data_IF_329987751071
#
_entry.id   IF_329987751071
#
_cell.length_a   1.000
_cell.length_b   1.000
_cell.length_c   1.000
_cell.angle_alpha   90.00
_cell.angle_beta   90.00
_cell.angle_gamma   90.00
#
_symmetry.space_group_name_H-M   'P 1'
#
loop_
_entity.id
_entity.type
_entity.pdbx_description
1 polymer ?
#
# COMPACT_ATOMS: atom_id res chain seq x y z
N UNK A 1 22.04 -44.21 -5.54
CA UNK A 1 21.95 -43.30 -4.94
C UNK A 1 20.70 -42.26 -5.52
N UNK A 2 19.62 -41.94 -4.22
CA UNK A 2 18.79 -41.83 -4.91
C UNK A 2 18.84 -39.94 -4.66
N UNK A 3 18.45 -39.56 -6.15
CA UNK A 3 18.41 -38.06 -6.05
C UNK A 3 17.42 -37.49 -5.60
N UNK A 4 18.33 -36.10 -4.77
CA UNK A 4 17.22 -35.02 -3.80
C UNK A 4 16.04 -34.71 -4.53
N UNK A 5 14.97 -34.74 -4.97
CA UNK A 5 13.98 -33.62 -5.08
C UNK A 5 14.24 -32.63 -4.89
N UNK A 6 13.92 -31.56 -6.00
CA UNK A 6 14.16 -30.23 -5.95
C UNK A 6 13.03 -29.60 -4.61
N UNK A 7 11.76 -30.03 -5.08
CA UNK A 7 10.83 -29.56 -4.21
C UNK A 7 10.57 -30.95 -3.14
N UNK A 8 10.90 -30.45 -1.97
CA UNK A 8 10.38 -31.44 -0.89
C UNK A 8 9.20 -30.85 0.65
N UNK A 9 8.88 -29.71 0.28
CA UNK A 9 8.08 -29.21 1.55
C UNK A 9 6.40 -29.32 0.53
N UNK A 10 5.63 -29.48 1.76
CA UNK A 10 4.12 -30.02 1.30
C UNK A 10 3.07 -29.37 2.43
N UNK A 11 1.80 -28.52 2.04
CA UNK A 11 1.55 -28.47 3.26
C UNK A 11 -0.01 -28.71 3.11
N UNK A 12 -1.24 -28.81 3.38
CA UNK A 12 -2.29 -29.24 3.46
C UNK A 12 -3.23 -27.50 3.47
N UNK A 13 -4.10 -27.56 2.16
CA UNK A 13 -4.95 -26.19 2.54
C UNK A 13 -6.46 -27.04 2.23
N UNK A 14 -7.24 -26.52 3.00
CA UNK A 14 -8.35 -26.83 2.98
C UNK A 14 -9.69 -25.49 2.24
N UNK A 15 -10.64 -26.43 1.51
CA UNK A 15 -11.03 -25.54 0.73
C UNK A 15 -12.48 -25.96 1.32
N UNK A 16 -13.77 -24.81 1.69
CA UNK A 16 -15.22 -25.08 0.53
C UNK A 16 -15.15 -25.90 -0.85
N UNK A 17 -16.48 -26.07 -0.81
CA UNK A 17 -16.77 -26.74 -2.08
C UNK A 17 -17.07 -25.50 -3.18
N UNK A 18 -17.30 -24.53 -3.24
CA UNK A 18 -17.55 -23.12 -3.77
C UNK A 18 -16.11 -22.93 -4.35
N UNK A 19 -15.27 -23.05 -3.28
CA UNK A 19 -13.71 -22.58 -3.27
C UNK A 19 -13.19 -23.26 -4.25
N UNK A 20 -12.99 -24.76 -4.39
CA UNK A 20 -12.40 -25.69 -4.86
C UNK A 20 -13.19 -25.65 -6.89
N UNK A 21 -14.75 -25.13 -6.97
CA UNK A 21 -15.11 -25.20 -8.11
C UNK A 21 -14.55 -24.48 -8.90
N UNK A 22 -14.25 -22.74 -8.09
CA UNK A 22 -13.33 -21.61 -8.53
C UNK A 22 -12.20 -22.25 -8.64
N UNK A 23 -11.36 -22.72 -8.28
CA UNK A 23 -9.88 -23.28 -8.21
C UNK A 23 -9.88 -23.80 -9.48
N UNK A 24 -11.06 -24.74 -9.86
CA UNK A 24 -10.82 -25.83 -10.66
C UNK A 24 -11.43 -25.04 -12.15
N UNK A 25 -12.23 -24.16 -12.75
CA UNK A 25 -12.64 -23.49 -13.12
C UNK A 25 -10.85 -22.45 -14.05
N UNK A 26 -10.71 -21.82 -12.68
CA UNK A 26 -9.24 -20.99 -13.30
C UNK A 26 -8.32 -21.85 -13.83
N UNK A 27 -7.50 -23.28 -12.94
CA UNK A 27 -7.04 -24.45 -13.49
C UNK A 27 -7.12 -24.45 -14.90
N UNK A 28 -8.61 -24.65 -15.85
CA UNK A 28 -8.65 -25.14 -16.62
C UNK A 28 -8.51 -24.18 -17.37
N UNK A 29 -9.17 -22.90 -17.24
CA UNK A 29 -8.92 -21.64 -18.10
C UNK A 29 -7.38 -21.16 -17.98
N UNK A 30 -6.82 -21.52 -17.50
CA UNK A 30 -5.32 -20.99 -17.67
C UNK A 30 -4.44 -22.08 -18.11
N UNK A 31 -4.80 -23.44 -18.22
CA UNK A 31 -4.37 -24.51 -18.77
C UNK A 31 -2.80 -25.06 -18.50
N UNK A 32 -2.91 -24.91 -17.02
CA UNK A 32 -1.37 -24.91 -16.14
C UNK A 32 -2.47 -26.28 -15.12
N UNK A 33 -1.31 -27.30 -15.19
CA UNK A 33 -2.01 -28.02 -14.01
C UNK A 33 -1.79 -27.50 -12.31
N UNK A 34 -2.80 -28.27 -11.50
CA UNK A 34 -3.13 -27.37 -10.72
C UNK A 34 -2.17 -26.62 -9.56
N UNK A 35 -0.99 -27.47 -9.41
CA UNK A 35 -0.06 -27.17 -8.73
C UNK A 35 0.79 -25.69 -9.48
N UNK A 36 1.06 -26.10 -10.89
CA UNK A 36 1.70 -24.93 -11.20
C UNK A 36 1.29 -23.59 -11.38
N UNK A 37 -0.50 -23.91 -11.74
CA UNK A 37 -1.21 -22.41 -11.41
C UNK A 37 -1.16 -21.93 -9.91
N UNK A 38 -1.17 -22.76 -8.69
CA UNK A 38 -1.32 -22.32 -7.85
C UNK A 38 0.57 -21.42 -6.93
N UNK A 39 1.45 -22.04 -7.59
CA UNK A 39 2.84 -21.77 -7.60
C UNK A 39 3.03 -20.62 -8.25
N UNK A 40 2.47 -20.44 -9.60
CA UNK A 40 2.43 -19.02 -10.26
C UNK A 40 1.51 -18.05 -9.32
N UNK A 41 0.35 -18.24 -8.85
CA UNK A 41 0.07 -17.78 -8.11
C UNK A 41 0.66 -17.01 -6.96
N UNK A 42 1.36 -18.02 -6.35
CA UNK A 42 2.01 -17.32 -5.56
C UNK A 42 3.50 -16.73 -5.82
N UNK A 43 3.99 -16.88 -6.38
CA UNK A 43 5.26 -16.19 -7.60
C UNK A 43 4.80 -14.78 -7.85
N UNK A 44 3.69 -14.47 -8.22
CA UNK A 44 3.03 -13.44 -9.30
C UNK A 44 2.17 -12.62 -7.47
N UNK A 45 1.85 -13.22 -6.73
CA UNK A 45 1.09 -12.17 -5.65
C UNK A 45 2.30 -11.35 -4.72
N UNK A 46 2.15 -10.26 -5.10
CA UNK A 46 2.59 -9.47 -3.92
C UNK A 46 1.69 -9.38 -2.82
N UNK A 47 1.60 -10.10 -1.86
CA UNK A 47 1.01 -9.89 -0.89
C UNK A 47 1.57 -8.78 -0.03
N UNK A 48 0.94 -7.55 -0.06
CA UNK A 48 1.31 -6.24 0.80
C UNK A 48 1.12 -6.41 2.06
N UNK A 49 2.00 -6.33 2.81
CA UNK A 49 1.50 -6.16 4.07
C UNK A 49 0.05 -5.36 4.20
N UNK A 50 -0.77 -5.46 5.41
CA UNK A 50 -1.24 -3.96 5.54
C UNK A 50 -0.75 -2.33 5.62
N UNK A 51 -0.68 -1.82 5.49
CA UNK A 51 0.08 -0.52 5.85
C UNK A 51 -0.30 -0.34 6.86
N UNK A 52 1.22 0.39 7.79
CA UNK A 52 1.63 0.64 9.20
C UNK A 52 0.56 1.50 9.52
N UNK A 53 -0.37 1.11 10.58
CA UNK A 53 -0.86 2.18 11.37
C UNK A 53 -0.44 3.97 10.93
N UNK A 54 0.66 4.23 10.95
CA UNK A 54 1.78 5.42 10.45
C UNK A 54 1.22 6.08 9.21
N UNK A 55 1.18 5.29 8.17
CA UNK A 55 0.77 5.08 6.81
C UNK A 55 -0.79 5.78 6.86
N UNK A 56 -1.69 5.68 7.57
CA UNK A 56 -3.16 6.21 7.70
C UNK A 56 -3.27 7.57 8.33
N UNK A 57 -2.16 7.73 9.08
CA UNK A 57 -1.53 9.07 9.79
C UNK A 57 -1.46 9.93 8.65
N UNK A 58 -0.16 9.46 8.37
CA UNK A 58 0.17 10.42 6.92
C UNK A 58 -0.54 10.70 6.13
N UNK A 59 -1.46 9.90 5.11
CA UNK A 59 -3.09 10.07 4.55
C UNK A 59 -3.95 10.89 5.05
N UNK A 60 -4.34 10.64 6.64
CA UNK A 60 -4.75 11.79 7.31
C UNK A 60 -4.77 13.06 6.87
N UNK A 61 -3.14 13.45 7.39
CA UNK A 61 -2.60 14.54 7.60
C UNK A 61 -2.63 15.19 5.90
N UNK A 62 -2.00 14.43 5.14
CA UNK A 62 -2.16 15.17 3.73
C UNK A 62 -3.49 15.35 3.07
N UNK A 63 -4.50 14.78 3.59
CA UNK A 63 -5.63 15.20 3.57
C UNK A 63 -6.37 16.10 3.71
N UNK A 64 -5.73 16.47 5.30
CA UNK A 64 -6.39 17.99 5.54
C UNK A 64 -5.56 19.22 5.33
N UNK A 65 -4.19 19.37 4.53
CA UNK A 65 -3.35 20.16 3.45
C UNK A 65 -4.00 20.44 2.48
N UNK A 66 -4.64 19.25 2.20
CA UNK A 66 -5.62 19.12 0.83
C UNK A 66 -6.93 20.15 0.81
N UNK A 67 -7.22 19.94 1.92
CA UNK A 67 -8.69 20.70 2.44
C UNK A 67 -8.57 22.07 2.80
N UNK A 68 -7.04 22.18 3.46
CA UNK A 68 -6.75 23.69 3.63
C UNK A 68 -6.29 24.48 2.05
N UNK A 69 -5.62 23.76 1.53
CA UNK A 69 -5.36 24.69 0.18
C UNK A 69 -6.72 24.72 -0.92
N UNK A 70 -7.58 23.88 -0.71
CA UNK A 70 -8.66 24.13 -1.66
C UNK A 70 -9.84 25.52 -1.21
N UNK A 71 -9.51 25.39 -0.06
CA UNK A 71 -10.17 26.34 0.86
C UNK A 71 -9.53 27.76 0.02
N UNK A 72 -8.21 27.93 0.51
CA UNK A 72 -7.73 29.18 -0.22
C UNK A 72 -7.55 29.23 -1.56
N UNK A 73 -7.79 28.46 -2.41
CA UNK A 73 -7.95 28.44 -3.76
C UNK A 73 -9.49 28.92 -4.15
N UNK A 74 -10.42 28.73 -3.16
CA UNK A 74 -11.73 28.95 -3.17
C UNK A 74 -11.72 30.40 -2.83
N UNK A 75 -11.29 30.84 -1.77
CA UNK A 75 -10.97 32.16 -1.67
C UNK A 75 -10.47 33.10 -2.66
N UNK A 76 -9.51 32.64 -3.12
CA UNK A 76 -8.59 33.17 -4.42
C UNK A 76 -9.99 33.60 -5.20
N UNK A 77 -10.48 32.57 -6.07
CA UNK A 77 -10.99 32.60 -6.76
C UNK A 77 -12.81 33.66 -7.03
N UNK A 78 -13.10 33.36 -5.99
CA UNK A 78 -13.74 34.49 -5.15
C UNK A 78 -13.59 35.71 -5.55
N UNK A 79 -12.59 36.13 -4.45
CA UNK A 79 -12.39 37.45 -4.19
C UNK A 79 -11.27 38.10 -4.88
N UNK A 80 -10.04 37.25 -6.16
CA UNK A 80 -8.88 37.62 -6.91
C UNK A 80 -8.33 37.71 -6.01
N UNK A 81 -8.02 37.72 -4.53
CA UNK A 81 -6.96 37.67 -4.03
C UNK A 81 -6.78 37.12 -3.01
N UNK A 82 -5.61 36.98 -2.40
CA UNK A 82 -5.59 35.62 -1.43
C UNK A 82 -4.71 37.11 -0.02
N UNK A 83 -5.18 36.40 1.19
CA UNK A 83 -5.02 37.25 2.19
C UNK A 83 -3.79 36.80 2.53
N UNK A 84 -2.61 37.33 2.57
CA UNK A 84 -1.32 37.33 2.67
C UNK A 84 -0.85 36.34 4.44
N UNK A 85 -1.70 36.91 5.61
CA UNK A 85 -1.64 36.02 6.16
C UNK A 85 -2.22 34.80 6.35
N UNK A 86 -3.13 34.20 5.79
CA UNK A 86 -3.36 33.25 5.61
C UNK A 86 -2.85 31.81 4.61
N UNK A 87 -2.18 32.68 3.56
CA UNK A 87 -1.28 31.86 2.69
C UNK A 87 -0.15 31.15 3.88
N UNK A 88 0.56 32.49 4.04
CA UNK A 88 1.65 32.57 5.13
C UNK A 88 1.51 30.64 6.36
N UNK A 89 0.42 31.32 7.01
CA UNK A 89 -0.02 30.06 7.47
C UNK A 89 -0.06 29.11 7.19
N UNK A 90 -0.71 29.03 5.42
CA UNK A 90 -1.06 27.59 5.63
C UNK A 90 0.16 26.88 5.21
N UNK A 91 1.29 27.51 4.31
CA UNK A 91 2.69 27.60 4.38
C UNK A 91 3.35 26.90 5.25
N UNK A 92 3.39 27.35 6.39
CA UNK A 92 4.35 27.00 7.74
C UNK A 92 3.36 25.78 8.02
N UNK A 93 2.51 25.46 7.73
CA UNK A 93 1.76 24.29 8.40
C UNK A 93 2.24 22.98 7.44
N UNK A 94 2.16 23.41 6.13
CA UNK A 94 2.76 22.48 4.79
C UNK A 94 4.31 21.82 5.49
N UNK A 95 5.24 22.97 5.29
CA UNK A 95 6.20 23.13 5.44
C UNK A 95 6.93 21.68 7.43
N UNK A 96 5.98 22.60 8.32
CA UNK A 96 6.16 21.28 9.70
C UNK A 96 5.53 20.23 9.37
N UNK A 97 4.43 19.83 7.90
CA UNK A 97 4.51 18.21 8.40
C UNK A 97 5.50 17.71 7.48
N UNK A 98 5.99 18.36 6.02
CA UNK A 98 7.17 17.83 5.30
C UNK A 98 8.54 17.65 6.16
N UNK A 99 8.65 18.23 7.19
CA UNK A 99 9.31 17.91 7.82
C UNK A 99 9.32 17.36 8.78
N UNK A 100 8.20 16.80 9.40
CA UNK A 100 7.89 15.77 10.56
C UNK A 100 7.33 14.13 9.40
N UNK A 101 7.19 14.18 8.06
CA UNK A 101 7.39 13.33 7.32
C UNK A 101 8.99 12.68 7.47
N UNK A 102 9.97 13.45 6.90
CA UNK A 102 11.60 13.29 6.65
C UNK A 102 11.97 12.64 8.12
N UNK A 103 11.25 12.86 9.52
CA UNK A 103 11.59 12.59 10.66
C UNK A 103 11.10 11.13 10.33
N UNK A 104 9.48 10.62 10.51
CA UNK A 104 8.97 9.83 10.70
C UNK A 104 9.56 8.55 9.20
N UNK A 105 10.35 9.06 8.58
CA UNK A 105 10.76 8.11 7.39
C UNK A 105 12.01 7.91 7.47
N UNK A 106 12.93 8.55 8.11
CA UNK A 106 14.31 8.38 8.46
C UNK A 106 14.30 7.39 10.08
N UNK A 107 12.99 7.37 10.76
CA UNK A 107 13.10 6.73 12.02
C UNK A 107 12.69 4.73 11.67
N UNK A 108 11.88 4.70 10.84
CA UNK A 108 11.50 3.84 9.62
C UNK A 108 12.49 2.93 9.27
N UNK A 109 13.52 3.95 8.53
CA UNK A 109 14.52 3.29 8.20
C UNK A 109 15.22 2.74 8.76
N UNK A 110 15.53 2.81 10.09
CA UNK A 110 16.77 1.53 10.63
C UNK A 110 16.61 0.03 9.80
N UNK A 111 17.75 -0.18 9.98
CA UNK A 111 17.72 -1.74 9.08
C UNK A 111 17.58 -2.56 10.13
N UNK A 112 16.54 -3.44 9.60
CA UNK A 112 16.51 -4.72 10.19
C UNK A 112 17.61 -5.66 9.94
N UNK A 113 18.52 -5.81 11.31
CA UNK A 113 19.90 -6.50 11.40
C UNK A 113 19.33 -7.80 11.60
N UNK A 114 19.98 -8.48 10.34
CA UNK A 114 20.11 -9.72 9.87
C UNK A 114 20.17 -10.89 11.14
#
# INVERSE_FOLDING_TARGET
MSEKRKRSCSFLIRLTQEELDLLDEKVTQSGLPREAYIRAILAESRVYAPPPLEYHELKNELRRIGVNLNRLTMVANATGSIYHKEYKKAYHELLQYLLSIDDKLQSASRPVSK
#
